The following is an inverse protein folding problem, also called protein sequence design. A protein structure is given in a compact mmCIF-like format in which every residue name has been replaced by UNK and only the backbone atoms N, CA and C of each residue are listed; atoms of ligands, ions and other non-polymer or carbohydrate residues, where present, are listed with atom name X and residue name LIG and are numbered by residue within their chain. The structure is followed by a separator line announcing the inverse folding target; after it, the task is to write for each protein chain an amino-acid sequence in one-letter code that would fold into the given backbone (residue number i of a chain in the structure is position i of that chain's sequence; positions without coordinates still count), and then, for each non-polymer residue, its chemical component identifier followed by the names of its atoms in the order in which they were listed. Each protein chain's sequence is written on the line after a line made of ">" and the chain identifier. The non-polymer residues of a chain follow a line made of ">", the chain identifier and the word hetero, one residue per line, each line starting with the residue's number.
data_IF_748842732248
#
_entry.id   IF_748842732248
#
_cell.length_a   1.000
_cell.length_b   1.000
_cell.length_c   1.000
_cell.angle_alpha   90.00
_cell.angle_beta   90.00
_cell.angle_gamma   90.00
#
_symmetry.space_group_name_H-M   'P 1'
#
loop_
_entity.id
_entity.type
_entity.pdbx_description
1 polymer ?
#
# COMPACT_ATOMS: atom_id res chain seq x y z
N UNK A 1 41.61 24.33 -2.54
CA UNK A 1 41.14 22.74 -2.98
C UNK A 1 40.36 21.89 -1.58
N UNK A 2 39.38 22.44 -2.10
CA UNK A 2 38.42 21.57 -1.29
C UNK A 2 38.31 20.53 -1.59
N UNK A 3 38.60 19.33 -1.10
CA UNK A 3 38.36 17.71 -1.43
C UNK A 3 36.95 17.46 -0.94
N UNK A 4 36.17 17.58 -2.49
CA UNK A 4 35.04 17.02 -2.24
C UNK A 4 34.88 15.72 -1.52
N UNK A 5 34.00 15.39 -0.82
CA UNK A 5 33.70 13.85 -0.21
C UNK A 5 34.14 12.69 -1.18
N UNK A 6 34.86 12.08 -0.46
CA UNK A 6 35.26 11.14 -1.22
C UNK A 6 34.23 9.71 -1.23
N UNK A 7 34.16 9.14 -2.18
CA UNK A 7 33.14 8.09 -2.21
C UNK A 7 33.26 6.90 -1.10
N UNK A 8 32.40 6.73 -0.10
CA UNK A 8 32.98 5.79 0.86
C UNK A 8 33.03 4.60 0.45
N UNK A 9 33.67 3.49 1.41
CA UNK A 9 34.10 2.35 0.66
C UNK A 9 33.23 1.20 1.60
N UNK A 10 33.13 0.43 0.67
CA UNK A 10 32.25 -0.82 0.96
C UNK A 10 32.38 -1.52 2.65
N UNK A 11 33.44 -1.28 2.86
CA UNK A 11 34.08 -1.61 4.29
C UNK A 11 33.32 -0.45 5.28
N UNK A 12 33.43 0.62 5.10
CA UNK A 12 33.20 2.13 5.76
C UNK A 12 31.27 1.80 6.15
N UNK A 13 30.66 1.07 4.94
CA UNK A 13 29.14 1.44 5.01
C UNK A 13 28.98 -0.08 5.92
N UNK A 14 29.70 -1.05 5.33
CA UNK A 14 29.81 -2.20 6.24
C UNK A 14 30.01 -1.67 7.96
N UNK A 15 30.41 -1.23 8.43
CA UNK A 15 30.55 -0.70 9.94
C UNK A 15 29.33 0.56 10.38
N UNK A 16 29.22 0.93 9.33
CA UNK A 16 28.07 1.72 9.74
C UNK A 16 26.90 1.11 9.94
N UNK A 17 26.40 -0.45 9.27
CA UNK A 17 25.66 -1.29 9.42
C UNK A 17 25.17 -1.73 10.23
N UNK A 18 26.91 -2.27 11.03
CA UNK A 18 27.18 -3.05 12.03
C UNK A 18 26.74 -2.25 13.35
N UNK A 19 27.64 -0.77 13.11
CA UNK A 19 27.20 -0.09 14.19
C UNK A 19 25.25 0.35 14.67
N UNK A 20 24.69 0.72 13.74
CA UNK A 20 23.12 0.64 13.62
C UNK A 20 22.94 -0.92 14.79
N UNK A 21 23.07 -2.14 14.14
CA UNK A 21 22.55 -2.96 14.73
C UNK A 21 22.79 -3.17 16.14
N UNK A 22 24.06 -3.15 16.02
CA UNK A 22 25.11 -3.67 17.31
C UNK A 22 25.84 -2.99 18.06
N UNK A 23 25.93 -1.74 18.08
CA UNK A 23 26.37 -0.85 19.04
C UNK A 23 25.55 -0.93 20.21
N UNK A 24 26.32 -1.02 21.47
CA UNK A 24 25.07 -1.12 22.39
C UNK A 24 24.88 0.31 22.96
N UNK A 25 25.71 1.15 22.80
CA UNK A 25 25.80 2.82 22.98
C UNK A 25 24.52 3.34 21.39
N UNK A 26 23.40 3.99 22.08
CA UNK A 26 22.39 4.58 21.87
C UNK A 26 22.73 5.60 20.80
N UNK A 27 23.89 6.76 21.04
CA UNK A 27 24.27 7.86 20.21
C UNK A 27 25.42 7.26 19.13
N UNK A 28 25.97 5.56 19.34
CA UNK A 28 26.11 4.99 18.02
C UNK A 28 25.53 4.91 17.31
N UNK A 29 24.55 4.40 17.68
CA UNK A 29 23.52 3.95 16.72
C UNK A 29 22.74 4.94 16.08
N UNK A 30 22.65 6.68 16.71
CA UNK A 30 22.33 7.31 16.02
C UNK A 30 23.28 8.08 15.24
N UNK A 31 24.28 8.10 15.43
CA UNK A 31 25.59 8.35 14.53
C UNK A 31 25.47 8.09 13.19
N UNK A 32 25.48 6.60 13.51
CA UNK A 32 25.57 5.73 12.29
C UNK A 32 24.26 5.96 11.90
N UNK A 33 23.05 6.33 11.94
CA UNK A 33 21.56 6.57 11.47
C UNK A 33 22.05 7.21 10.76
N UNK A 34 22.19 8.91 11.41
CA UNK A 34 22.55 10.13 10.46
C UNK A 34 23.62 9.90 9.46
N UNK A 35 24.46 8.97 9.56
CA UNK A 35 25.59 8.58 8.40
C UNK A 35 24.92 7.59 7.57
N UNK A 36 24.45 7.14 7.68
CA UNK A 36 23.54 6.53 6.75
C UNK A 36 22.33 7.03 5.96
N UNK A 37 22.08 8.18 6.86
CA UNK A 37 20.99 9.16 6.04
C UNK A 37 21.85 10.80 5.27
N UNK A 38 22.93 10.95 5.72
CA UNK A 38 24.13 11.57 4.86
C UNK A 38 24.14 10.97 3.59
N UNK A 39 24.90 9.68 3.71
CA UNK A 39 24.99 9.00 2.86
C UNK A 39 23.88 8.71 1.85
N UNK A 40 22.61 8.61 2.08
CA UNK A 40 21.40 8.56 1.08
C UNK A 40 21.19 9.67 0.68
N UNK A 41 21.56 10.95 1.04
CA UNK A 41 21.18 12.38 0.57
C UNK A 41 22.55 12.28 -0.45
N UNK A 42 23.52 12.01 -0.31
CA UNK A 42 24.52 11.78 -1.03
C UNK A 42 24.34 10.94 -1.65
N UNK A 43 23.98 10.32 -2.39
CA UNK A 43 23.92 8.99 -3.04
C UNK A 43 23.58 9.38 -4.36
N UNK A 44 23.74 8.20 -5.66
CA UNK A 44 23.40 8.85 -6.99
C UNK A 44 22.07 8.69 -6.87
N UNK A 45 20.90 8.47 -6.29
CA UNK A 45 19.64 8.77 -6.26
C UNK A 45 19.13 10.44 -6.03
N UNK A 46 20.04 10.70 -5.47
CA UNK A 46 19.34 12.36 -5.29
C UNK A 46 19.94 12.86 -6.37
N UNK A 47 21.22 12.53 -6.90
CA UNK A 47 21.60 13.12 -7.77
C UNK A 47 20.81 13.18 -9.34
N UNK A 48 20.64 11.30 -9.25
CA UNK A 48 20.01 11.11 -10.64
C UNK A 48 18.27 11.98 -10.60
N UNK A 49 17.68 12.50 -8.53
CA UNK A 49 16.49 13.38 -9.01
C UNK A 49 16.55 14.67 -9.82
N UNK A 50 18.06 15.01 -9.01
CA UNK A 50 17.85 16.64 -8.96
C UNK A 50 18.85 17.20 -9.51
N UNK A 51 19.62 16.43 -10.35
CA UNK A 51 21.04 16.98 -11.10
C UNK A 51 20.75 16.45 -12.59
N UNK A 52 19.95 15.31 -12.79
CA UNK A 52 20.06 14.62 -13.91
C UNK A 52 20.83 15.43 -15.55
N UNK A 53 20.27 16.86 -15.52
CA UNK A 53 20.84 17.66 -16.44
C UNK A 53 22.05 17.89 -17.01
N UNK A 54 22.78 17.39 -15.90
CA UNK A 54 24.38 17.93 -15.83
C UNK A 54 25.02 16.57 -16.24
N UNK A 55 23.83 15.63 -16.33
CA UNK A 55 24.91 14.26 -17.18
C UNK A 55 24.58 14.23 -18.56
N UNK A 56 25.77 14.44 -19.46
CA UNK A 56 25.92 14.10 -20.48
C UNK A 56 25.12 12.70 -21.56
N UNK A 57 24.32 12.80 -22.25
CA UNK A 57 23.21 11.53 -22.87
C UNK A 57 24.16 10.49 -23.02
N UNK A 58 25.49 10.61 -23.08
CA UNK A 58 26.45 9.32 -23.59
C UNK A 58 26.85 8.74 -22.47
N UNK A 59 26.63 8.83 -21.50
CA UNK A 59 27.01 8.44 -20.24
C UNK A 59 26.02 7.70 -19.11
N UNK A 60 24.52 7.76 -19.97
CA UNK A 60 23.05 8.07 -19.38
C UNK A 60 23.32 6.13 -19.29
N UNK A 61 23.70 5.13 -20.21
CA UNK A 61 23.86 3.88 -20.14
C UNK A 61 24.56 3.21 -19.55
N UNK A 62 26.15 3.80 -19.76
CA UNK A 62 26.99 3.02 -19.03
C UNK A 62 26.69 3.76 -16.79
N UNK A 63 26.02 4.56 -16.43
CA UNK A 63 25.20 4.68 -15.44
C UNK A 63 24.37 3.35 -15.27
N UNK A 64 23.46 3.55 -15.77
CA UNK A 64 22.35 2.25 -15.59
C UNK A 64 23.36 1.11 -15.18
N UNK A 65 24.17 0.92 -16.08
CA UNK A 65 24.38 -0.36 -15.90
C UNK A 65 25.69 -0.64 -14.92
N UNK A 66 25.96 0.36 -14.73
CA UNK A 66 26.42 0.64 -13.22
C UNK A 66 25.68 0.18 -11.99
N UNK A 67 24.25 0.83 -11.82
CA UNK A 67 23.73 0.98 -11.01
C UNK A 67 22.97 -0.57 -10.75
N UNK A 68 23.01 -1.36 -11.68
CA UNK A 68 22.38 -2.26 -12.03
C UNK A 68 23.86 -3.79 -11.43
N UNK A 69 24.53 -3.42 -11.93
CA UNK A 69 25.67 -4.23 -11.12
C UNK A 69 26.03 -4.05 -9.85
N UNK A 70 25.38 -2.61 -9.01
CA UNK A 70 25.35 -2.31 -8.10
C UNK A 70 24.77 -2.98 -6.63
N UNK A 71 23.50 -3.60 -7.76
CA UNK A 71 22.20 -3.79 -6.86
C UNK A 71 22.32 -5.02 -6.42
N UNK A 72 22.94 -5.77 -8.33
CA UNK A 72 23.41 -7.23 -8.10
C UNK A 72 24.57 -7.73 -7.16
N UNK A 73 25.99 -7.00 -7.23
CA UNK A 73 26.54 -7.36 -5.78
C UNK A 73 25.98 -6.67 -4.63
N UNK A 74 24.93 -6.17 -4.61
CA UNK A 74 24.93 -5.38 -3.02
C UNK A 74 23.31 -6.45 -2.28
N UNK A 75 23.24 -6.90 -3.15
CA UNK A 75 21.73 -7.47 -2.91
C UNK A 75 21.04 -8.51 -1.63
N UNK A 76 21.96 -8.71 -1.16
CA UNK A 76 22.29 -9.69 0.59
C UNK A 76 22.89 -8.72 1.52
N UNK A 77 23.25 -7.28 0.87
CA UNK A 77 24.12 -6.41 2.14
C UNK A 77 22.88 -5.88 3.19
N UNK A 78 22.48 -5.13 2.94
CA UNK A 78 21.34 -4.68 3.49
C UNK A 78 19.53 -4.26 2.44
N UNK A 79 18.62 -4.54 3.14
CA UNK A 79 17.28 -4.47 2.08
C UNK A 79 17.13 -2.64 1.88
N UNK A 80 17.73 -2.10 3.28
CA UNK A 80 17.85 -0.40 3.23
C UNK A 80 18.79 0.02 1.74
N UNK A 81 19.83 -0.83 1.61
CA UNK A 81 20.73 -0.23 0.42
C UNK A 81 19.94 -0.62 -1.16
N UNK A 82 19.59 -1.84 -0.92
CA UNK A 82 18.65 -2.27 -2.07
C UNK A 82 17.40 -1.39 -2.80
N UNK A 83 16.59 -1.22 -1.36
CA UNK A 83 15.28 -0.26 -1.98
C UNK A 83 16.17 0.84 -2.59
N UNK A 84 17.02 1.65 -1.95
CA UNK A 84 17.91 3.46 -2.55
C UNK A 84 18.59 2.82 -3.82
N UNK A 85 18.79 1.51 -4.39
CA UNK A 85 19.36 1.09 -5.70
C UNK A 85 18.40 1.23 -6.87
N UNK A 86 17.40 0.47 -5.94
CA UNK A 86 15.73 0.70 -6.85
C UNK A 86 15.30 1.62 -6.96
N UNK A 87 15.32 2.57 -6.17
CA UNK A 87 14.32 4.06 -6.49
C UNK A 87 15.50 4.66 -7.28
N UNK A 88 17.06 4.48 -7.65
CA UNK A 88 18.01 5.33 -8.16
C UNK A 88 17.46 4.96 -9.74
N UNK A 89 17.74 3.43 -10.07
CA UNK A 89 17.45 2.75 -11.30
C UNK A 89 15.91 3.34 -11.62
N UNK A 90 14.82 3.52 -10.64
CA UNK A 90 13.43 3.82 -11.34
C UNK A 90 13.18 5.19 -11.57
N UNK A 91 14.10 6.06 -11.01
CA UNK A 91 14.66 7.59 -10.87
C UNK A 91 15.12 7.52 -12.83
N UNK A 92 15.96 6.87 -12.75
CA UNK A 92 16.86 6.85 -14.27
C UNK A 92 15.88 6.35 -15.52
N UNK A 93 14.79 5.42 -15.30
CA UNK A 93 14.28 4.87 -16.34
C UNK A 93 13.36 5.73 -16.71
N UNK A 94 12.88 6.43 -16.01
CA UNK A 94 11.63 7.51 -15.91
C UNK A 94 12.38 8.82 -16.84
N UNK A 95 13.42 9.25 -16.42
CA UNK A 95 14.04 10.22 -16.75
C UNK A 95 14.70 9.87 -18.19
N UNK A 96 15.35 8.70 -18.27
CA UNK A 96 15.65 8.29 -19.86
C UNK A 96 14.76 7.73 -20.46
N UNK A 97 14.54 8.66 -21.37
CA UNK A 97 13.36 8.07 -22.86
C UNK A 97 14.20 7.27 -23.60
N UNK A 98 14.89 6.92 -24.00
CA UNK A 98 15.85 6.33 -24.60
C UNK A 98 15.49 4.95 -23.82
N UNK A 99 15.62 4.30 -22.75
CA UNK A 99 15.29 3.52 -22.10
C UNK A 99 14.09 2.50 -22.14
N UNK A 100 13.33 2.30 -23.12
CA UNK A 100 11.61 2.08 -23.52
C UNK A 100 12.01 0.65 -22.87
N UNK A 101 10.22 0.03 -22.43
CA UNK A 101 10.62 -0.97 -22.28
C UNK A 101 11.55 -1.35 -21.32
N UNK A 102 11.80 -0.76 -19.85
CA UNK A 102 12.90 -0.90 -19.05
C UNK A 102 12.16 -2.10 -18.07
N UNK A 103 10.83 -2.51 -18.19
CA UNK A 103 10.45 -3.36 -17.39
C UNK A 103 10.64 -4.58 -17.76
N UNK A 104 10.25 -4.95 -19.47
CA UNK A 104 10.33 -6.16 -20.03
C UNK A 104 12.17 -6.38 -19.69
N UNK A 105 13.26 -5.37 -20.33
CA UNK A 105 14.84 -5.59 -19.98
C UNK A 105 14.66 -6.16 -18.97
N UNK A 106 14.60 -5.53 -17.52
CA UNK A 106 14.56 -6.47 -16.46
C UNK A 106 14.09 -7.65 -15.90
N UNK A 107 13.07 -8.19 -16.73
CA UNK A 107 12.09 -9.12 -16.06
C UNK A 107 13.06 -9.97 -17.10
N UNK A 108 13.15 -9.94 -18.56
CA UNK A 108 13.96 -11.17 -19.59
C UNK A 108 15.47 -11.15 -18.57
N UNK A 109 15.92 -10.04 -17.67
CA UNK A 109 17.59 -10.30 -17.69
C UNK A 109 17.30 -10.98 -15.65
N UNK A 110 16.35 -10.72 -15.37
CA UNK A 110 16.41 -11.41 -13.73
C UNK A 110 15.91 -12.08 -13.17
N UNK A 111 14.46 -12.77 -14.34
CA UNK A 111 13.38 -13.70 -13.52
C UNK A 111 14.12 -14.72 -13.41
N UNK A 112 14.91 -15.58 -13.93
CA UNK A 112 15.32 -16.33 -13.71
C UNK A 112 15.93 -16.85 -12.54
N UNK A 113 16.66 -16.05 -12.57
CA UNK A 113 17.68 -16.08 -10.50
C UNK A 113 16.91 -15.88 -9.82
N UNK A 114 16.68 -16.81 -9.15
CA UNK A 114 15.46 -16.73 -7.68
C UNK A 114 16.32 -16.01 -6.78
N UNK A 115 17.57 -15.95 -6.34
CA UNK A 115 18.43 -14.73 -5.64
C UNK A 115 18.28 -13.65 -6.47
N UNK A 116 17.58 -13.13 -7.71
CA UNK A 116 17.73 -12.07 -8.29
C UNK A 116 16.17 -11.63 -8.15
N UNK A 117 14.92 -12.06 -7.76
CA UNK A 117 13.65 -11.47 -7.44
C UNK A 117 13.43 -10.51 -6.63
N UNK A 118 14.10 -10.96 -5.18
CA UNK A 118 13.46 -9.94 -4.34
C UNK A 118 14.20 -8.16 -4.78
N UNK A 119 15.11 -8.39 -5.52
CA UNK A 119 15.97 -6.74 -5.54
C UNK A 119 15.21 -6.49 -7.32
N UNK A 120 14.45 -7.16 -7.79
CA UNK A 120 13.82 -7.70 -9.54
C UNK A 120 12.53 -6.56 -8.52
N UNK A 121 11.99 -7.54 -7.78
CA UNK A 121 10.59 -7.08 -7.34
C UNK A 121 10.86 -5.42 -6.51
N UNK A 122 11.52 -5.40 -5.75
CA UNK A 122 11.69 -3.70 -5.57
C UNK A 122 11.50 -2.93 -6.08
N UNK A 123 12.24 -3.24 -7.80
CA UNK A 123 12.22 -2.02 -8.78
C UNK A 123 10.86 -2.24 -9.19
N UNK A 124 10.47 -2.61 -9.56
CA UNK A 124 8.90 -2.90 -10.00
C UNK A 124 7.88 -2.73 -8.86
N UNK A 125 8.70 -2.80 -8.04
CA UNK A 125 7.39 -1.79 -6.96
C UNK A 125 7.56 -0.22 -6.35
N UNK A 126 8.91 -0.02 -6.74
CA UNK A 126 8.81 1.81 -6.37
C UNK A 126 9.14 2.72 -8.12
N UNK A 127 8.88 1.39 -8.85
CA UNK A 127 9.19 2.19 -10.52
C UNK A 127 7.33 2.64 -10.76
N UNK A 128 5.79 2.60 -10.45
CA UNK A 128 5.11 3.11 -10.53
C UNK A 128 5.09 4.18 -9.67
N UNK A 129 5.46 3.94 -8.32
CA UNK A 129 5.27 4.99 -7.15
C UNK A 129 6.11 6.00 -7.33
N UNK A 130 7.25 6.34 -8.33
CA UNK A 130 7.82 7.21 -8.89
C UNK A 130 7.30 8.29 -10.03
N UNK A 131 6.22 7.76 -10.44
CA UNK A 131 5.55 8.24 -11.21
C UNK A 131 5.19 9.49 -11.18
N UNK A 132 4.19 9.57 -9.74
CA UNK A 132 3.86 10.21 -9.54
C UNK A 132 4.80 11.31 -8.73
N UNK A 133 5.91 11.02 -8.16
CA UNK A 133 6.70 11.83 -7.43
C UNK A 133 6.81 13.43 -7.27
N UNK A 134 6.49 13.89 -6.74
CA UNK A 134 6.77 14.99 -6.29
C UNK A 134 8.48 15.28 -6.81
N UNK A 135 9.01 14.71 -6.60
CA UNK A 135 10.62 15.04 -6.25
C UNK A 135 10.65 15.22 -7.86
N UNK A 136 10.43 14.20 -8.88
CA UNK A 136 11.30 13.64 -9.98
C UNK A 136 10.95 14.86 -10.91
N UNK A 137 9.86 15.70 -11.00
CA UNK A 137 9.21 16.66 -11.49
C UNK A 137 8.61 16.43 -13.08
N UNK A 138 8.72 15.52 -13.30
CA UNK A 138 8.30 14.99 -14.84
C UNK A 138 7.26 15.73 -15.22
N UNK A 139 7.40 16.47 -16.79
CA UNK A 139 5.91 16.71 -17.44
C UNK A 139 5.02 15.80 -17.92
N UNK A 140 3.53 16.71 -17.83
CA UNK A 140 2.72 15.82 -17.91
C UNK A 140 2.76 14.90 -19.30
N UNK A 141 3.30 15.60 -20.09
CA UNK A 141 3.23 14.84 -21.50
C UNK A 141 4.03 13.37 -21.12
N UNK A 142 5.33 13.58 -20.70
CA UNK A 142 6.15 12.40 -20.39
C UNK A 142 5.34 11.29 -19.36
N UNK A 143 4.87 11.99 -18.24
CA UNK A 143 4.37 11.34 -17.68
C UNK A 143 3.32 10.36 -18.47
N UNK A 144 2.30 10.34 -19.14
CA UNK A 144 1.62 10.10 -20.12
C UNK A 144 2.01 8.82 -20.46
N UNK A 145 3.21 9.26 -21.69
CA UNK A 145 3.80 8.52 -21.94
C UNK A 145 4.28 7.15 -21.24
N UNK A 146 4.78 7.23 -20.29
CA UNK A 146 5.49 6.31 -18.65
C UNK A 146 4.03 5.62 -19.05
N UNK A 147 3.07 6.15 -18.17
CA UNK A 147 2.02 5.00 -17.79
C UNK A 147 1.55 4.43 -18.87
N UNK A 148 1.72 4.58 -20.06
CA UNK A 148 1.20 4.15 -21.38
C UNK A 148 2.18 2.69 -21.68
N UNK A 149 3.46 2.96 -21.63
CA UNK A 149 4.35 2.26 -21.51
C UNK A 149 4.10 0.98 -20.61
N UNK A 150 4.22 1.93 -19.51
CA UNK A 150 4.27 0.50 -17.93
C UNK A 150 2.92 0.02 -18.03
N UNK A 151 1.48 0.29 -18.68
CA UNK A 151 0.58 -0.74 -19.30
C UNK A 151 0.76 -1.24 -19.95
N UNK A 152 1.28 -1.12 -21.05
CA UNK A 152 1.90 -2.43 -21.79
C UNK A 152 2.56 -3.45 -21.24
N UNK A 153 3.39 -3.00 -20.69
CA UNK A 153 3.94 -4.25 -20.01
C UNK A 153 3.70 -4.77 -18.54
N UNK A 154 2.68 -4.59 -18.39
CA UNK A 154 1.72 -4.33 -16.96
C UNK A 154 1.46 -6.36 -16.82
N UNK A 155 0.73 -6.82 -18.18
CA UNK A 155 0.82 -8.15 -18.14
C UNK A 155 2.09 -8.91 -17.77
N UNK A 156 3.27 -8.47 -18.05
CA UNK A 156 5.09 -9.35 -18.23
C UNK A 156 5.02 -9.49 -16.48
N UNK A 157 4.75 -8.69 -16.16
CA UNK A 157 4.63 -7.58 -14.46
C UNK A 157 3.79 -9.20 -13.72
N UNK A 158 2.52 -9.37 -14.15
CA UNK A 158 1.91 -10.16 -13.33
C UNK A 158 1.86 -11.53 -13.60
N UNK A 159 2.73 -11.70 -15.10
CA UNK A 159 2.73 -13.19 -15.11
C UNK A 159 4.32 -13.46 -13.92
N UNK A 160 5.00 -12.25 -14.01
CA UNK A 160 6.04 -12.76 -13.44
C UNK A 160 5.87 -12.74 -12.00
N UNK A 161 4.72 -11.96 -11.16
CA UNK A 161 4.46 -12.26 -10.10
C UNK A 161 3.78 -13.50 -9.87
N UNK A 162 2.59 -14.40 -10.81
CA UNK A 162 2.55 -16.08 -10.77
C UNK A 162 3.49 -16.67 -10.26
N UNK A 163 4.37 -16.47 -11.32
CA UNK A 163 5.87 -17.53 -11.08
C UNK A 163 6.81 -17.24 -10.06
N UNK A 164 6.76 -15.60 -9.10
CA UNK A 164 7.19 -15.58 -7.83
C UNK A 164 6.93 -17.11 -6.93
N UNK A 165 5.37 -16.74 -6.96
CA UNK A 165 4.47 -17.50 -6.02
C UNK A 165 4.62 -19.11 -6.06
N UNK A 166 4.97 -19.50 -7.44
CA UNK A 166 4.84 -20.91 -7.62
C UNK A 166 6.18 -21.14 -7.28
N UNK A 167 7.68 -20.29 -7.65
CA UNK A 167 8.95 -20.66 -7.21
C UNK A 167 9.13 -20.68 -5.67
N UNK A 168 8.31 -19.33 -5.04
CA UNK A 168 8.83 -18.89 -3.62
C UNK A 168 8.00 -18.77 -3.01
N UNK A 169 6.52 -18.98 -3.01
CA UNK A 169 5.46 -19.03 -2.50
C UNK A 169 4.90 -19.40 -1.00
N UNK A 170 6.14 -20.13 -0.65
CA UNK A 170 6.06 -20.69 1.07
C UNK A 170 6.81 -19.33 1.70
N UNK A 171 7.35 -18.53 1.25
CA UNK A 171 8.40 -17.66 1.67
C UNK A 171 7.69 -16.83 2.60
N UNK A 172 7.33 -16.19 3.52
CA UNK A 172 6.46 -15.23 3.92
C UNK A 172 6.99 -13.78 3.49
N UNK A 173 8.23 -13.59 3.25
CA UNK A 173 9.09 -12.25 3.00
C UNK A 173 8.75 -12.07 1.13
N UNK A 174 8.88 -13.33 0.54
CA UNK A 174 8.52 -13.49 -0.99
C UNK A 174 7.25 -12.65 -1.24
N UNK A 175 6.11 -13.56 -0.45
CA UNK A 175 4.30 -13.09 -0.33
C UNK A 175 4.51 -11.11 -0.24
N UNK A 176 4.92 -11.03 0.46
CA UNK A 176 5.10 -9.66 0.97
C UNK A 176 5.41 -8.45 0.02
N UNK A 177 6.60 -9.01 -0.55
CA UNK A 177 7.28 -8.62 -1.66
C UNK A 177 6.14 -8.27 -2.92
N UNK A 178 5.64 -9.42 -3.31
CA UNK A 178 4.13 -10.08 -4.42
C UNK A 178 3.29 -9.47 -4.28
N UNK A 179 3.07 -8.76 -2.69
CA UNK A 179 1.64 -8.34 -2.44
C UNK A 179 2.00 -6.76 -2.68
N UNK A 180 2.86 -6.16 -1.96
CA UNK A 180 3.46 -4.89 -2.09
C UNK A 180 3.89 -4.22 -3.83
N UNK A 181 3.82 -5.26 -4.37
CA UNK A 181 4.79 -5.05 -5.99
C UNK A 181 3.03 -4.66 -6.65
N UNK A 182 2.17 -5.68 -6.09
CA UNK A 182 0.69 -5.65 -7.36
C UNK A 182 0.10 -4.72 -6.54
N UNK A 183 0.38 -4.06 -5.65
CA UNK A 183 -0.82 -3.23 -4.97
C UNK A 183 -0.26 -1.90 -5.58
N UNK A 184 1.26 -1.48 -5.39
CA UNK A 184 1.71 -0.76 -6.47
C UNK A 184 1.04 -0.24 -7.95
N UNK A 185 1.05 -1.66 -8.39
CA UNK A 185 0.42 -1.35 -9.91
C UNK A 185 -0.84 -1.35 -10.02
N UNK A 186 -1.79 -1.61 -9.18
CA UNK A 186 -2.88 -1.50 -8.77
C UNK A 186 -3.20 0.47 -8.89
N UNK A 187 -2.60 0.60 -7.56
CA UNK A 187 -2.04 2.17 -7.71
C UNK A 187 -1.86 2.72 -8.44
N UNK A 188 -1.76 2.54 -9.24
CA UNK A 188 -0.98 3.22 -10.84
C UNK A 188 -2.02 2.91 -12.11
N UNK A 189 -3.09 1.89 -11.97
CA UNK A 189 -4.18 2.19 -12.76
C UNK A 189 -4.10 1.20 -13.60
N UNK A 190 -3.07 0.82 -14.35
CA UNK A 190 -2.54 0.22 -15.24
C UNK A 190 -2.64 -1.61 -15.24
N UNK A 191 -3.12 -2.25 -14.85
CA UNK A 191 -3.90 -3.75 -14.68
C UNK A 191 -5.07 -3.81 -15.45
N UNK A 192 -4.91 -4.63 -16.52
CA UNK A 192 -6.19 -5.18 -16.60
C UNK A 192 -7.72 -5.89 -15.55
N UNK A 193 -8.44 -5.12 -15.38
CA UNK A 193 -8.94 -5.61 -14.31
C UNK A 193 -9.88 -7.00 -14.90
N UNK A 194 -10.12 -7.64 -15.77
CA UNK A 194 -10.70 -8.63 -16.55
C UNK A 194 -9.76 -10.02 -16.36
N UNK A 195 -8.59 -9.74 -17.03
CA UNK A 195 -7.66 -10.64 -16.57
C UNK A 195 -7.15 -10.80 -14.73
N UNK A 196 -7.01 -9.61 -13.83
CA UNK A 196 -7.12 -9.64 -12.41
C UNK A 196 -8.16 -10.04 -11.60
N UNK A 197 -9.31 -10.18 -12.32
CA UNK A 197 -10.82 -11.14 -11.35
C UNK A 197 -10.39 -12.26 -12.19
N UNK A 198 -9.76 -12.66 -12.60
CA UNK A 198 -9.20 -14.42 -12.63
C UNK A 198 -7.93 -14.97 -12.58
N UNK A 199 -7.15 -13.85 -12.03
CA UNK A 199 -6.12 -14.37 -11.24
C UNK A 199 -5.60 -15.15 -10.31
N UNK A 200 -4.83 -15.96 -10.11
CA UNK A 200 -5.07 -16.89 -8.92
C UNK A 200 -4.47 -15.90 -7.70
N UNK A 201 -3.89 -14.69 -7.74
CA UNK A 201 -2.98 -13.70 -6.90
C UNK A 201 -4.03 -13.24 -5.95
N UNK A 202 -5.29 -13.22 -7.19
CA UNK A 202 -6.35 -12.45 -5.93
C UNK A 202 -6.97 -13.48 -5.45
N UNK A 203 -7.38 -14.49 -5.70
CA UNK A 203 -7.67 -15.58 -4.59
C UNK A 203 -6.47 -16.02 -3.80
N UNK A 204 -5.26 -15.87 -3.65
CA UNK A 204 -4.42 -16.25 -2.57
C UNK A 204 -4.14 -15.01 -1.84
N UNK A 205 -4.65 -13.72 -2.35
CA UNK A 205 -4.45 -12.77 -1.16
C UNK A 205 -5.71 -13.16 0.16
N UNK A 206 -7.02 -12.93 -0.42
CA UNK A 206 -8.35 -13.35 0.64
C UNK A 206 -7.58 -14.94 1.51
N UNK A 207 -7.17 -16.29 0.35
CA UNK A 207 -6.78 -16.94 1.37
C UNK A 207 -5.59 -16.59 2.34
N UNK A 208 -4.30 -16.24 1.98
CA UNK A 208 -3.65 -15.50 3.49
C UNK A 208 -4.30 -14.46 4.21
N UNK A 209 -5.34 -13.68 4.28
CA UNK A 209 -6.42 -13.31 5.24
C UNK A 209 -6.76 -13.80 6.03
N UNK A 210 -7.87 -14.95 5.44
CA UNK A 210 -8.43 -15.74 6.09
C UNK A 210 -7.56 -16.77 6.87
N UNK A 211 -6.45 -16.67 6.43
CA UNK A 211 -5.57 -18.00 7.32
C UNK A 211 -5.13 -17.17 8.93
N UNK A 212 -5.99 -17.46 10.49
CA UNK A 212 -5.31 -16.92 11.30
C UNK A 212 -3.59 -17.18 11.46
N UNK A 213 -2.84 -18.34 11.01
CA UNK A 213 -1.36 -17.98 11.11
C UNK A 213 -0.49 -17.26 10.35
N UNK A 214 -1.23 -16.14 9.74
CA UNK A 214 -0.89 -15.30 8.69
C UNK A 214 0.02 -14.08 9.69
N UNK A 215 1.61 -13.50 9.56
CA UNK A 215 1.63 -12.98 10.24
C UNK A 215 1.55 -11.61 10.30
N UNK A 216 1.21 -10.86 11.24
CA UNK A 216 1.08 -9.09 11.12
C UNK A 216 1.46 -8.30 10.04
N UNK A 217 2.71 -8.77 9.39
CA UNK A 217 3.76 -7.98 8.15
C UNK A 217 2.98 -8.65 6.87
N UNK A 218 2.70 -9.62 7.03
CA UNK A 218 1.91 -10.80 5.71
C UNK A 218 0.56 -10.16 5.41
N UNK A 219 -0.23 -9.77 6.85
CA UNK A 219 -1.61 -9.73 6.83
C UNK A 219 -1.92 -8.12 6.04
N UNK A 220 -0.60 -7.04 6.89
CA UNK A 220 -0.42 -5.68 6.53
C UNK A 220 -0.39 -5.90 4.93
N UNK A 221 0.35 -6.36 4.29
CA UNK A 221 0.81 -6.15 2.55
C UNK A 221 -0.17 -6.90 2.14
N UNK A 222 -1.37 -7.67 2.45
CA UNK A 222 -2.37 -8.31 1.78
C UNK A 222 -3.44 -7.51 1.67
N UNK A 223 -3.69 -6.88 2.95
CA UNK A 223 -4.69 -6.10 3.28
C UNK A 223 -4.57 -4.52 2.73
N UNK A 224 -3.16 -4.39 2.47
CA UNK A 224 -3.22 -2.87 2.12
C UNK A 224 -2.90 -2.79 -0.12
N UNK A 225 -3.06 -4.48 -0.42
CA UNK A 225 -3.19 -4.70 -2.18
C UNK A 225 -4.51 -5.00 -2.05
N UNK A 226 -5.31 -5.48 -1.15
CA UNK A 226 -6.98 -5.36 -1.48
C UNK A 226 -7.88 -3.80 -1.54
N UNK A 227 -7.05 -3.31 -0.27
CA UNK A 227 -7.16 -1.69 -0.77
C UNK A 227 -7.17 -1.12 -1.78
N UNK A 228 -5.95 -1.33 -2.12
CA UNK A 228 -5.07 -0.55 -3.68
C UNK A 228 -6.29 -1.49 -4.38
N UNK A 229 -6.40 -2.71 -4.62
CA UNK A 229 -7.32 -3.11 -5.96
C UNK A 229 -8.79 -2.41 -6.23
N UNK A 230 -9.26 -2.25 -4.43
CA UNK A 230 -10.53 -1.56 -4.22
C UNK A 230 -10.49 -0.19 -5.05
N UNK A 231 -9.61 0.52 -4.74
CA UNK A 231 -9.12 2.02 -5.07
C UNK A 231 -9.52 2.44 -6.51
N UNK A 232 -8.68 1.56 -6.83
CA UNK A 232 -8.13 1.18 -8.82
C UNK A 232 -9.63 1.10 -9.11
N UNK A 233 -10.80 0.72 -8.84
CA UNK A 233 -11.97 0.60 -9.44
C UNK A 233 -12.65 2.39 -9.69
N UNK A 234 -12.16 3.10 -10.09
CA UNK A 234 -13.22 4.20 -10.52
C UNK A 234 -14.25 4.10 -10.57
N UNK A 235 -14.93 3.11 -11.83
CA UNK A 235 -15.94 3.36 -12.09
C UNK A 235 -15.83 2.00 -12.14
N UNK A 236 -17.26 1.33 -11.11
CA UNK A 236 -18.08 -0.10 -11.24
C UNK A 236 -18.42 -0.74 -11.90
N UNK A 237 -19.38 -0.31 -13.44
CA UNK A 237 -19.62 -1.03 -14.42
C UNK A 237 -18.49 -1.09 -15.27
N UNK A 238 -17.75 -0.80 -15.39
CA UNK A 238 -16.17 -0.66 -16.33
C UNK A 238 -15.42 -1.81 -15.83
N UNK A 239 -15.67 -1.95 -14.48
CA UNK A 239 -14.52 -3.03 -13.66
C UNK A 239 -15.40 -4.42 -13.21
N UNK A 240 -16.50 -4.63 -13.88
CA UNK A 240 -17.33 -5.11 -12.95
C UNK A 240 -17.13 -6.71 -12.17
N UNK A 241 -16.26 -7.32 -13.60
CA UNK A 241 -15.77 -8.52 -13.17
C UNK A 241 -14.59 -8.63 -11.80
N UNK A 242 -13.78 -7.52 -11.73
CA UNK A 242 -13.12 -7.54 -10.86
C UNK A 242 -13.85 -6.90 -9.39
N UNK A 243 -14.66 -5.99 -9.56
CA UNK A 243 -15.37 -5.47 -8.48
C UNK A 243 -16.23 -6.81 -7.69
N UNK A 244 -17.05 -7.52 -8.60
CA UNK A 244 -18.07 -8.88 -7.84
C UNK A 244 -16.40 -9.65 -7.60
N UNK A 245 -15.48 -10.09 -7.74
CA UNK A 245 -14.35 -10.70 -6.95
C UNK A 245 -13.54 -10.29 -5.89
N UNK A 246 -13.68 -8.50 -5.89
CA UNK A 246 -13.16 -8.12 -4.46
C UNK A 246 -14.16 -8.06 -3.42
N UNK A 247 -15.52 -7.89 -3.90
CA UNK A 247 -16.98 -7.69 -3.14
C UNK A 247 -16.82 -8.83 -2.16
N UNK A 248 -17.48 -10.50 -3.33
CA UNK A 248 -17.24 -11.73 -2.58
C UNK A 248 -16.48 -11.93 -2.03
N UNK A 249 -15.16 -11.72 -1.96
CA UNK A 249 -13.50 -12.36 -1.37
C UNK A 249 -13.33 -11.51 -0.25
N UNK A 250 -13.68 -9.75 0.50
CA UNK A 250 -13.85 -9.21 1.28
C UNK A 250 -15.14 -10.23 2.27
N UNK A 251 -15.97 -10.15 1.82
CA UNK A 251 -17.41 -10.64 2.51
C UNK A 251 -17.01 -12.12 3.16
N UNK A 252 -15.76 -12.87 2.75
CA UNK A 252 -15.10 -13.98 3.46
C UNK A 252 -14.18 -13.51 4.74
N UNK A 253 -14.39 -12.55 4.85
CA UNK A 253 -13.09 -12.10 6.05
C UNK A 253 -13.70 -12.02 7.00
N UNK A 254 -15.01 -11.88 7.53
CA UNK A 254 -15.88 -11.83 8.76
C UNK A 254 -15.79 -12.80 9.85
N UNK A 255 -15.58 -14.07 9.36
CA UNK A 255 -14.84 -15.05 10.02
C UNK A 255 -13.82 -14.52 10.62
N UNK A 256 -12.34 -14.82 10.16
CA UNK A 256 -11.59 -14.00 10.39
C UNK A 256 -11.15 -12.45 10.94
N UNK A 257 -12.14 -12.05 11.01
CA UNK A 257 -11.82 -10.70 11.74
C UNK A 257 -12.55 -11.07 13.36
N UNK A 258 -13.81 -11.51 13.18
CA UNK A 258 -13.84 -12.53 14.97
C UNK A 258 -13.01 -13.33 15.11
N UNK A 259 -11.86 -13.85 14.42
CA UNK A 259 -10.58 -14.54 15.36
C UNK A 259 -9.50 -13.89 15.68
N UNK A 260 -9.94 -12.89 14.87
CA UNK A 260 -8.33 -11.67 15.27
C UNK A 260 -8.93 -10.95 16.59
N UNK A 261 -10.27 -10.37 16.41
CA UNK A 261 -10.81 -9.93 18.05
C UNK A 261 -10.69 -10.84 19.01
N UNK A 262 -11.08 -12.20 18.70
CA UNK A 262 -11.37 -13.32 19.87
C UNK A 262 -9.65 -12.95 20.29
N UNK A 263 -8.51 -13.33 19.57
CA UNK A 263 -7.26 -12.76 20.25
C UNK A 263 -6.43 -11.95 20.51
N UNK A 264 -7.16 -11.05 20.25
CA UNK A 264 -6.44 -9.54 21.08
C UNK A 264 -5.65 -9.05 19.63
N UNK A 265 -5.54 -9.54 18.49
CA UNK A 265 -5.02 -9.44 17.37
C UNK A 265 -5.05 -7.36 16.94
N UNK A 266 -4.93 -6.75 17.24
CA UNK A 266 -5.12 -5.14 17.42
C UNK A 266 -5.08 -4.63 15.60
N UNK A 267 -3.81 -4.78 15.56
CA UNK A 267 -3.17 -5.13 14.22
C UNK A 267 -4.01 -5.54 12.95
N UNK A 268 -4.44 -6.74 13.20
CA UNK A 268 -5.04 -7.37 12.11
C UNK A 268 -6.93 -7.07 11.55
N UNK A 269 -7.53 -6.90 13.12
CA UNK A 269 -8.38 -6.04 13.05
C UNK A 269 -8.51 -5.15 12.76
N UNK A 270 -7.51 -3.62 12.88
CA UNK A 270 -7.36 -2.85 12.41
C UNK A 270 -7.47 -2.52 10.66
N UNK A 271 -6.36 -3.85 10.30
CA UNK A 271 -6.54 -4.05 8.75
C UNK A 271 -7.88 -4.41 8.35
N UNK A 272 -8.41 -5.25 9.08
CA UNK A 272 -9.85 -5.80 8.01
C UNK A 272 -10.87 -4.44 8.44
N UNK A 273 -10.98 -4.02 9.34
CA UNK A 273 -11.55 -2.66 9.11
C UNK A 273 -11.23 -1.20 7.76
N UNK A 274 -9.87 -1.13 7.62
CA UNK A 274 -9.83 -0.61 6.17
C UNK A 274 -10.16 -1.12 5.39
N UNK A 275 -9.73 -2.38 5.18
CA UNK A 275 -10.66 -3.46 3.83
C UNK A 275 -11.90 -3.45 3.36
N UNK A 276 -12.78 -2.93 5.05
CA UNK A 276 -14.59 -2.97 5.03
C UNK A 276 -14.79 -1.62 4.70
N UNK A 277 -14.27 -0.66 4.97
CA UNK A 277 -14.20 0.88 4.95
C UNK A 277 -14.31 0.88 3.50
N UNK A 278 -12.64 0.63 2.66
CA UNK A 278 -12.21 0.70 1.32
C UNK A 278 -13.96 0.11 0.60
N UNK A 279 -13.96 -1.27 0.80
CA UNK A 279 -15.23 -1.62 0.13
C UNK A 279 -16.22 -1.10 0.05
N UNK A 280 -16.47 -0.24 1.47
CA UNK A 280 -18.24 0.58 1.25
C UNK A 280 -18.02 1.62 0.35
N UNK A 281 -16.87 2.49 0.41
CA UNK A 281 -16.37 3.34 -0.50
C UNK A 281 -16.11 3.18 -2.03
N UNK A 282 -15.92 2.18 -1.91
CA UNK A 282 -15.83 1.63 -3.74
C UNK A 282 -16.96 1.50 -4.26
N UNK A 283 -18.02 0.84 -3.53
CA UNK A 283 -19.10 0.56 -3.89
C UNK A 283 -20.38 1.41 -3.08
N UNK A 284 -20.00 2.66 -3.24
CA UNK A 284 -21.35 3.59 -2.40
C UNK A 284 -22.22 3.89 -3.27
N UNK A 285 -21.99 4.05 -4.66
CA UNK A 285 -22.91 4.64 -5.18
C UNK A 285 -23.61 3.16 -5.74
N UNK A 286 -24.04 2.04 -5.17
CA UNK A 286 -24.12 0.73 -5.23
C UNK A 286 -25.21 1.30 -4.49
N UNK A 287 -24.69 1.17 -3.06
CA UNK A 287 -25.20 1.04 -1.89
C UNK A 287 -26.14 2.16 -1.72
N UNK A 288 -26.19 3.34 -2.37
CA UNK A 288 -27.09 4.59 -2.28
C UNK A 288 -27.90 4.11 -3.40
N UNK A 289 -27.97 4.01 -4.31
CA UNK A 289 -28.58 3.47 -5.74
C UNK A 289 -29.32 2.86 -5.78
N UNK A 290 -29.04 1.25 -5.15
CA UNK A 290 -29.41 0.00 -5.26
C UNK A 290 -29.66 -0.53 -4.31
N UNK A 291 -29.89 -0.17 -2.57
CA UNK A 291 -29.87 -0.50 -2.08
C UNK A 291 -30.34 -2.05 -1.75
N UNK A 292 -29.80 -2.79 -1.24
CA UNK A 292 -30.23 -4.47 -0.84
C UNK A 292 -29.92 -5.17 -1.78
N UNK A 293 -29.27 -4.77 -2.96
CA UNK A 293 -29.72 -5.40 -4.55
C UNK A 293 -28.03 -5.30 -4.90
N UNK A 294 -27.59 -6.42 -5.68
CA UNK A 294 -26.34 -6.89 -5.86
C UNK A 294 -24.83 -6.24 -5.52
N UNK A 295 -24.49 -5.49 -6.25
CA UNK A 295 -23.34 -4.83 -5.06
C UNK A 295 -23.71 -3.60 -3.97
N UNK A 296 -24.71 -3.14 -3.83
CA UNK A 296 -25.50 -2.64 -3.24
C UNK A 296 -26.22 -2.92 -2.44
N UNK A 297 -25.72 -4.36 -1.61
CA UNK A 297 -25.84 -5.11 -0.73
C UNK A 297 -25.69 -4.69 0.67
N UNK A 298 -26.65 -4.39 1.39
CA UNK A 298 -26.45 -3.80 2.76
C UNK A 298 -25.29 -4.40 3.58
N UNK A 299 -24.79 -5.92 3.73
CA UNK A 299 -23.66 -6.82 4.53
C UNK A 299 -22.83 -5.79 4.56
N UNK A 300 -22.36 -4.94 3.72
CA UNK A 300 -21.67 -3.74 3.50
C UNK A 300 -21.03 -3.15 4.87
N UNK A 301 -22.40 -2.64 4.98
CA UNK A 301 -22.55 -1.78 6.56
C UNK A 301 -22.90 -2.31 7.54
N UNK A 302 -23.17 -4.16 7.51
CA UNK A 302 -23.08 -4.81 8.47
C UNK A 302 -22.05 -4.87 8.71
N UNK A 303 -20.57 -4.89 8.28
CA UNK A 303 -19.30 -5.45 8.71
C UNK A 303 -18.73 -4.28 8.83
N UNK A 304 -18.88 -3.04 8.87
CA UNK A 304 -19.27 -1.60 9.40
C UNK A 304 -19.65 -1.47 10.64
N UNK A 305 -20.62 -2.09 11.17
CA UNK A 305 -21.36 -2.28 12.62
C UNK A 305 -20.93 -3.46 13.73
N UNK A 306 -20.49 -4.03 12.58
CA UNK A 306 -19.73 -5.05 13.68
C UNK A 306 -18.04 -4.75 13.86
N UNK A 307 -17.35 -3.51 12.86
CA UNK A 307 -16.28 -3.11 13.46
C UNK A 307 -16.58 -1.95 14.81
N UNK A 308 -17.59 -1.08 14.50
CA UNK A 308 -18.40 -0.44 15.68
C UNK A 308 -18.33 -0.83 16.84
N UNK A 309 -18.55 -1.87 17.31
CA UNK A 309 -18.88 -2.72 18.48
C UNK A 309 -17.52 -3.22 18.80
N UNK A 310 -16.77 -3.39 18.33
CA UNK A 310 -15.34 -3.47 18.65
C UNK A 310 -14.72 -2.25 20.06
N UNK A 311 -14.03 -2.67 21.09
CA UNK A 311 -14.26 -2.52 21.86
C UNK A 311 -13.39 -0.38 22.21
N UNK A 312 -12.16 -1.16 21.31
CA UNK A 312 -10.97 -0.01 21.07
C UNK A 312 -11.48 0.94 19.97
N UNK A 313 -11.74 2.17 20.42
CA UNK A 313 -12.38 3.33 19.20
C UNK A 313 -11.78 3.88 17.98
N UNK A 314 -10.66 3.46 17.72
CA UNK A 314 -9.47 3.38 16.92
C UNK A 314 -10.01 2.33 15.89
N UNK A 315 -10.56 1.47 16.11
CA UNK A 315 -11.23 0.54 14.81
C UNK A 315 -12.76 1.27 14.52
N UNK A 316 -13.50 1.75 15.26
CA UNK A 316 -14.75 2.26 14.70
C UNK A 316 -14.42 3.62 13.89
N UNK A 317 -13.16 4.56 14.49
CA UNK A 317 -12.99 6.20 13.36
C UNK A 317 -12.39 5.71 12.03
N UNK A 318 -11.98 4.35 12.12
CA UNK A 318 -11.35 4.04 10.26
C UNK A 318 -12.44 4.55 9.06
N UNK A 319 -13.94 4.06 9.87
CA UNK A 319 -14.70 3.97 8.78
C UNK A 319 -15.51 5.19 8.79
N UNK A 320 -15.22 6.68 9.91
CA UNK A 320 -16.08 7.95 9.33
C UNK A 320 -16.09 8.48 8.62
N UNK A 321 -14.75 8.62 7.59
CA UNK A 321 -14.89 9.12 5.92
C UNK A 321 -16.03 8.67 5.20
N UNK A 322 -15.83 7.33 4.91
CA UNK A 322 -17.16 6.69 4.83
C UNK A 322 -18.99 6.91 5.27
N UNK A 323 -19.15 6.81 6.55
CA UNK A 323 -20.13 7.01 7.02
C UNK A 323 -20.37 9.22 6.46
N UNK A 324 -20.01 10.09 6.57
CA UNK A 324 -19.71 11.11 5.73
C UNK A 324 -20.04 11.16 4.53
N UNK A 325 -19.59 10.42 3.53
CA UNK A 325 -19.56 9.96 2.44
C UNK A 325 -20.83 10.30 1.63
N UNK A 326 -21.50 8.86 2.97
CA UNK A 326 -22.84 8.27 2.64
C UNK A 326 -24.18 9.05 3.11
N UNK A 327 -23.69 9.76 4.42
CA UNK A 327 -24.44 11.17 4.87
C UNK A 327 -24.67 12.17 3.51
N UNK A 328 -23.95 12.75 2.84
CA UNK A 328 -23.70 13.29 1.72
C UNK A 328 -24.65 12.71 0.79
N UNK A 329 -24.23 11.95 0.10
CA UNK A 329 -25.06 11.18 -1.01
C UNK A 329 -26.52 11.18 -0.63
N UNK A 330 -26.87 10.46 0.20
CA UNK A 330 -28.32 10.41 1.20
C UNK A 330 -28.90 11.63 0.63
N UNK A 331 -28.26 12.57 1.34
CA UNK A 331 -28.72 14.25 1.74
C UNK A 331 -29.18 14.73 0.33
N UNK A 332 -28.15 14.64 -0.74
CA UNK A 332 -28.39 14.48 -2.17
C UNK A 332 -29.35 14.07 -3.13
N UNK A 333 -29.32 12.88 -2.20
CA UNK A 333 -30.69 12.14 -3.34
C UNK A 333 -32.40 12.37 -2.79
N UNK A 334 -32.62 13.15 -1.65
CA UNK A 334 -33.84 13.70 -1.12
C UNK A 334 -34.72 12.74 -1.97
N UNK A 335 -34.72 11.62 -0.88
CA UNK A 335 -35.51 10.23 -1.15
C UNK A 335 -35.85 9.83 0.19
N UNK A 336 -37.05 10.09 0.87
CA UNK A 336 -37.80 9.45 2.16
C UNK A 336 -37.92 7.98 2.18
N UNK A 337 -37.75 7.21 1.60
CA UNK A 337 -37.72 5.94 0.92
C UNK A 337 -36.34 5.48 0.96
N UNK A 338 -35.40 6.16 0.33
CA UNK A 338 -34.50 5.78 0.39
C UNK A 338 -33.69 5.57 1.76
N UNK A 339 -33.99 7.13 2.31
CA UNK A 339 -33.11 7.38 3.63
C UNK A 339 -33.97 6.38 4.83
N UNK A 340 -35.05 5.74 4.92
CA UNK A 340 -35.66 4.70 5.66
C UNK A 340 -35.26 3.32 5.70
N UNK A 341 -34.52 3.47 4.52
CA UNK A 341 -33.69 1.98 4.51
C UNK A 341 -32.42 2.11 5.37
N UNK A 342 -31.46 3.35 5.30
CA UNK A 342 -30.36 3.48 6.12
C UNK A 342 -30.71 3.93 7.49
N UNK A 343 -31.93 4.48 7.95
CA UNK A 343 -32.29 4.89 9.18
C UNK A 343 -31.96 3.74 10.26
N UNK A 344 -31.81 2.42 10.14
CA UNK A 344 -32.13 1.30 11.19
C UNK A 344 -30.34 1.31 11.28
N UNK A 345 -29.50 1.33 10.03
CA UNK A 345 -27.73 1.38 10.14
C UNK A 345 -27.40 2.10 11.00
N UNK A 346 -28.36 3.36 10.86
CA UNK A 346 -27.38 4.96 11.01
C UNK A 346 -27.69 4.70 12.82
N UNK A 347 -28.94 4.28 13.23
CA UNK A 347 -29.20 4.52 14.44
C UNK A 347 -28.35 3.42 15.04
N UNK A 348 -27.90 2.21 14.80
CA UNK A 348 -27.00 1.18 15.24
C UNK A 348 -25.93 1.13 15.43
N UNK A 349 -25.21 2.12 14.82
CA UNK A 349 -24.05 3.31 14.60
C UNK A 349 -23.71 3.70 15.98
N UNK A 350 -25.11 4.91 15.99
CA UNK A 350 -24.81 6.10 17.22
C UNK A 350 -25.34 5.52 18.26
N UNK A 351 -26.07 4.58 18.18
CA UNK A 351 -25.71 3.56 19.61
C UNK A 351 -24.50 3.10 19.99
N UNK A 352 -23.58 2.47 18.94
CA UNK A 352 -22.42 2.10 19.20
C UNK A 352 -21.38 3.07 19.55
N UNK A 353 -21.12 4.27 19.21
CA UNK A 353 -20.90 5.74 19.08
C UNK A 353 -20.97 6.35 20.51
N UNK A 354 -22.09 6.21 21.01
CA UNK A 354 -22.79 6.67 22.18
C UNK A 354 -21.98 5.84 23.36
N UNK A 355 -21.62 4.22 22.76
CA UNK A 355 -20.94 3.41 23.90
C UNK A 355 -19.22 3.92 24.18
N UNK A 356 -18.96 4.81 23.10
CA UNK A 356 -17.65 4.88 23.17
C UNK A 356 -17.46 5.68 23.53
N UNK A 357 -18.24 6.59 23.91
CA UNK A 357 -17.76 8.33 24.36
C UNK A 357 -17.62 8.23 25.76
N UNK A 358 -18.10 7.24 26.29
CA UNK A 358 -18.13 6.59 27.48
C UNK A 358 -17.24 6.81 28.11
N UNK A 359 -16.66 7.64 29.38
CA UNK A 359 -15.40 7.96 29.83
C UNK A 359 -15.58 6.81 30.93
N UNK A 360 -14.21 6.54 31.39
CA UNK A 360 -13.95 5.15 32.33
C UNK A 360 -14.55 5.52 33.47
N UNK A 361 -15.31 4.73 34.27
CA UNK A 361 -16.11 4.73 35.96
C UNK A 361 -15.18 5.51 36.96
N UNK A 362 -13.54 5.45 36.92
CA UNK A 362 -12.70 5.92 37.76
C UNK A 362 -12.50 7.26 37.47
N UNK A 363 -12.49 8.18 35.99
CA UNK A 363 -12.27 9.26 35.20
C UNK A 363 -12.93 10.65 36.46
N UNK A 364 -11.84 10.89 36.97
CA UNK A 364 -12.12 12.18 37.71
C UNK A 364 -12.27 12.91 36.93
N UNK A 365 -13.06 14.54 37.30
CA UNK A 365 -12.96 15.58 36.39
C UNK A 365 -13.66 16.22 35.08
N UNK A 366 -13.53 16.77 34.51
CA UNK A 366 -14.26 17.09 33.62
C UNK A 366 -13.56 16.53 31.94
N UNK A 367 -14.64 15.58 31.04
CA UNK A 367 -13.51 15.04 30.19
C UNK A 367 -12.97 16.05 29.29
N UNK A 368 -11.35 15.95 29.09
CA UNK A 368 -10.35 16.26 28.12
C UNK A 368 -10.66 16.64 26.78
N UNK A 369 -10.56 17.67 26.68
CA UNK A 369 -11.00 18.10 25.16
C UNK A 369 -9.96 17.75 24.15
N UNK A 370 -8.53 18.35 24.53
CA UNK A 370 -7.23 18.18 23.67
C UNK A 370 -6.73 16.98 23.82
N UNK A 371 -7.14 15.41 24.13
CA UNK A 371 -6.60 14.55 24.31
C UNK A 371 -6.96 13.84 23.38
N UNK A 372 -6.45 12.45 22.21
CA UNK A 372 -6.59 11.64 21.43
C UNK A 372 -8.09 11.07 21.62
N UNK A 373 -8.70 11.11 22.90
CA UNK A 373 -10.12 10.77 23.31
C UNK A 373 -11.26 11.36 23.21
N UNK A 374 -10.67 13.31 23.64
CA UNK A 374 -11.32 13.85 23.48
C UNK A 374 -11.24 14.58 21.95
N UNK A 375 -10.53 14.19 21.15
CA UNK A 375 -10.29 14.86 20.05
C UNK A 375 -11.64 13.84 19.08
N UNK A 376 -11.54 12.25 19.92
CA UNK A 376 -12.76 11.00 18.90
C UNK A 376 -14.18 11.69 19.42
N UNK A 377 -13.99 11.89 20.86
CA UNK A 377 -15.50 12.38 21.58
C UNK A 377 -15.83 13.65 20.59
N UNK A 378 -14.89 14.67 20.41
CA UNK A 378 -15.35 15.65 19.34
C UNK A 378 -15.81 15.72 17.94
N UNK A 379 -15.52 14.44 17.48
CA UNK A 379 -15.65 13.83 15.85
C UNK A 379 -16.84 12.76 16.24
N UNK A 380 -17.12 11.95 16.94
CA UNK A 380 -18.32 11.23 17.07
C UNK A 380 -19.57 12.00 17.66
N UNK A 381 -19.47 12.65 18.08
CA UNK A 381 -20.80 14.05 18.83
C UNK A 381 -20.81 14.88 17.65
N UNK A 382 -20.31 15.13 16.23
CA UNK A 382 -20.74 15.79 15.11
C UNK A 382 -21.47 14.88 14.49
N UNK A 383 -21.85 13.85 14.45
CA UNK A 383 -22.47 12.83 13.84
C UNK A 383 -24.03 12.65 14.35
#
# INVERSE_FOLDING_TARGET
>A
MERGPGRPSLQLVQQAVQALYHDPDPSGKERASCWLGELQRSTMKMKIQTSFYELPTDSHASLRDSLLSHIQNLKDLSPVIVTQLALAIADLALQMASWKGCVQTLVEKYSNDVTSLPFLLEILTVLPEEVHSRSLRIGANRRTEIIEDLAYYSSTVVSLLVTCVEKAGNEEKMLIKIFRCLGSWFNLGVLDSTFMANSKLLSLLFEVLQQDKTSSNLHEAASDCVCSALYAIENVETNLPLALQLFQGVLTLESAYHMAVAREDLDKVLNYCRVFTELCETFLDKIVCTPGQGLGDLRTLELLLICAGHPQYEVVEISFNFWYRLGEHLYKTDDAVIHSIFKAYIQRLLHALARHCQLDSDHEGVPEETDDFGEFGCVSRTW
#
